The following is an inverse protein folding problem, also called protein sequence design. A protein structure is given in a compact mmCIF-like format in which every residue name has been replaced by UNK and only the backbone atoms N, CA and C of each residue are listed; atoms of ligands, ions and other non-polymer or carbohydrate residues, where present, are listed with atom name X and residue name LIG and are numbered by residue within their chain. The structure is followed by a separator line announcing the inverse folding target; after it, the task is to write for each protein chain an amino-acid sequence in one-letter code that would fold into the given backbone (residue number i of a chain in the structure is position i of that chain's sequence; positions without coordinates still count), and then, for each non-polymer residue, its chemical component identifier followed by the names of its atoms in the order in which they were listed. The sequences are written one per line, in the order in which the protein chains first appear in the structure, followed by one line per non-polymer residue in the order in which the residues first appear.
data_IF_150245578104
#
_entry.id   IF_150245578104
#
_cell.length_a   1.000
_cell.length_b   1.000
_cell.length_c   1.000
_cell.angle_alpha   90.00
_cell.angle_beta   90.00
_cell.angle_gamma   90.00
#
_symmetry.space_group_name_H-M   'P 1'
#
loop_
_entity.id
_entity.type
_entity.pdbx_description
1 polymer ?
#
# COMPACT_ATOMS: atom_id res chain seq x y z
N UNK A 1 37.70 -14.64 25.68
CA UNK A 1 36.11 -14.45 25.74
C UNK A 1 35.48 -12.94 26.29
N UNK A 2 35.28 -12.57 25.42
CA UNK A 2 34.50 -11.09 25.60
C UNK A 2 33.19 -11.35 25.49
N UNK A 3 32.34 -10.77 26.03
CA UNK A 3 30.50 -11.01 26.27
C UNK A 3 30.28 -9.82 25.37
N UNK A 4 29.89 -9.46 24.16
CA UNK A 4 28.64 -8.89 23.57
C UNK A 4 27.30 -8.57 24.27
N UNK A 5 27.61 -7.49 25.12
CA UNK A 5 26.00 -7.18 25.59
C UNK A 5 24.97 -6.18 24.38
N UNK A 6 24.31 -7.40 24.09
CA UNK A 6 22.84 -6.95 23.22
C UNK A 6 21.74 -5.86 24.36
N UNK A 7 22.11 -4.39 24.15
CA UNK A 7 21.41 -3.41 23.96
C UNK A 7 19.85 -3.43 23.58
N UNK A 8 18.82 -3.87 24.46
CA UNK A 8 17.58 -3.59 22.96
C UNK A 8 17.64 -1.83 22.90
N UNK A 9 16.93 -1.41 21.56
CA UNK A 9 16.44 -0.32 21.79
C UNK A 9 15.62 0.61 22.82
N UNK A 10 15.80 1.74 22.77
CA UNK A 10 14.70 2.05 23.92
C UNK A 10 13.22 2.61 23.58
N UNK A 11 12.56 2.47 24.04
CA UNK A 11 11.12 2.70 23.68
C UNK A 11 10.97 3.97 22.80
N UNK A 12 9.73 4.23 21.78
CA UNK A 12 9.44 5.31 21.11
C UNK A 12 8.56 5.76 22.51
N UNK A 13 8.99 7.08 22.78
CA UNK A 13 8.78 8.37 23.20
C UNK A 13 7.37 9.06 22.68
N UNK A 14 6.24 9.28 23.19
CA UNK A 14 5.08 10.38 22.56
C UNK A 14 5.98 11.93 22.03
N UNK A 15 5.73 12.31 20.97
CA UNK A 15 6.14 14.03 20.83
C UNK A 15 5.17 14.44 21.96
N UNK A 16 6.05 15.46 22.51
CA UNK A 16 5.74 16.19 23.98
C UNK A 16 4.83 17.53 22.68
N UNK A 17 3.84 17.67 23.18
CA UNK A 17 2.38 18.35 22.62
C UNK A 17 3.24 20.07 23.41
N UNK A 18 3.61 20.64 21.94
CA UNK A 18 3.65 22.20 22.34
C UNK A 18 2.53 23.34 22.23
N UNK A 19 2.13 23.27 23.80
CA UNK A 19 0.71 24.19 23.69
C UNK A 19 1.15 25.74 22.97
N UNK A 20 0.50 26.17 22.44
CA UNK A 20 0.59 27.32 21.55
C UNK A 20 -0.52 28.41 21.81
N UNK A 21 -1.34 29.01 22.23
CA UNK A 21 -2.74 29.28 22.22
C UNK A 21 -2.96 30.78 20.72
N UNK A 22 -3.98 29.97 20.89
CA UNK A 22 -5.10 31.62 20.51
C UNK A 22 -4.91 32.71 19.22
N UNK A 23 -5.43 32.18 18.29
CA UNK A 23 -6.64 33.49 17.70
C UNK A 23 -7.45 32.97 17.04
N UNK A 24 -8.42 33.64 17.70
CA UNK A 24 -9.73 34.03 16.31
C UNK A 24 -10.01 34.75 15.24
N UNK A 25 -9.83 33.83 14.18
CA UNK A 25 -10.01 34.51 13.12
C UNK A 25 -11.52 34.20 12.15
N UNK A 26 -12.36 35.08 12.46
CA UNK A 26 -13.75 34.80 11.68
C UNK A 26 -13.38 35.17 9.73
N UNK A 27 -13.05 34.11 9.25
CA UNK A 27 -13.09 34.00 7.80
C UNK A 27 -14.37 33.71 7.03
N UNK A 28 -15.23 34.24 6.29
CA UNK A 28 -16.72 33.56 6.05
C UNK A 28 -15.90 33.08 4.72
N UNK A 29 -16.07 31.64 4.96
CA UNK A 29 -15.55 30.55 3.78
C UNK A 29 -16.90 30.79 2.89
N UNK A 30 -17.01 30.96 1.97
CA UNK A 30 -17.68 30.63 0.72
C UNK A 30 -17.43 29.25 0.20
N UNK A 31 -18.85 28.11 0.83
CA UNK A 31 -18.53 26.84 0.47
C UNK A 31 -18.70 26.65 -0.96
N UNK A 32 -17.44 25.66 -1.35
CA UNK A 32 -17.51 25.19 -2.64
C UNK A 32 -18.33 23.84 -2.55
N UNK A 33 -19.57 24.60 -3.78
CA UNK A 33 -20.46 23.44 -3.98
C UNK A 33 -20.08 22.47 -5.28
N UNK A 34 -19.56 21.58 -4.54
CA UNK A 34 -18.69 20.68 -5.79
C UNK A 34 -19.20 19.45 -5.00
N UNK A 35 -18.68 18.07 -5.78
CA UNK A 35 -18.66 16.66 -5.66
C UNK A 35 -17.60 16.88 -4.48
N UNK A 36 -17.87 15.96 -3.49
CA UNK A 36 -16.40 15.29 -2.66
C UNK A 36 -15.48 14.35 -3.42
N UNK A 37 -14.51 14.84 -4.10
CA UNK A 37 -13.87 13.62 -4.66
C UNK A 37 -12.67 12.73 -3.84
N UNK A 38 -12.73 11.69 -4.06
CA UNK A 38 -11.72 10.49 -3.48
C UNK A 38 -10.35 9.98 -4.88
N UNK A 39 -9.53 10.91 -4.39
CA UNK A 39 -8.66 10.19 -5.15
C UNK A 39 -7.71 9.26 -5.01
N UNK A 40 -7.38 8.48 -5.66
CA UNK A 40 -6.90 7.19 -5.61
C UNK A 40 -6.02 6.91 -6.63
N UNK A 41 -4.73 6.01 -6.39
CA UNK A 41 -4.12 5.58 -7.13
C UNK A 41 -4.38 4.29 -7.90
N UNK A 42 -4.71 3.88 -8.64
CA UNK A 42 -4.61 2.52 -9.46
C UNK A 42 -3.18 1.78 -9.08
N UNK A 43 -3.40 0.71 -8.93
CA UNK A 43 -2.23 -0.30 -8.63
C UNK A 43 -2.13 -1.52 -9.31
N UNK A 44 -0.78 -1.66 -9.82
CA UNK A 44 -0.29 -3.48 -10.90
C UNK A 44 0.38 -3.76 -9.52
N UNK A 45 0.17 -5.19 -9.45
CA UNK A 45 0.90 -6.32 -8.52
C UNK A 45 1.60 -7.07 -8.87
N UNK A 46 2.95 -7.21 -9.57
CA UNK A 46 3.65 -7.88 -10.64
C UNK A 46 4.60 -8.65 -9.74
N UNK A 47 4.78 -10.26 -10.20
CA UNK A 47 5.49 -10.96 -9.69
C UNK A 47 6.84 -10.63 -10.17
N UNK A 48 7.70 -10.18 -9.69
CA UNK A 48 9.13 -9.66 -9.79
C UNK A 48 9.98 -10.47 -9.94
N UNK A 49 10.00 -11.79 -8.93
CA UNK A 49 10.96 -13.14 -9.74
C UNK A 49 9.93 -14.51 -8.27
N UNK A 50 10.70 -15.72 -8.49
CA UNK A 50 10.20 -16.62 -7.79
C UNK A 50 11.57 -17.04 -7.69
N UNK A 51 12.33 -17.26 -6.31
CA UNK A 51 13.39 -17.39 -5.40
C UNK A 51 13.53 -19.05 -5.13
N UNK A 52 12.73 -19.55 -5.16
CA UNK A 52 12.37 -20.77 -4.99
C UNK A 52 11.64 -21.35 -6.52
N UNK A 53 11.18 -22.98 -5.85
CA UNK A 53 10.14 -23.31 -6.80
C UNK A 53 8.94 -22.68 -6.94
N UNK A 54 8.28 -22.68 -8.17
CA UNK A 54 7.17 -22.51 -8.47
C UNK A 54 6.64 -23.24 -8.28
N UNK A 55 5.44 -23.48 -6.99
CA UNK A 55 4.11 -24.04 -6.39
C UNK A 55 2.73 -23.90 -7.16
N UNK A 56 2.54 -22.67 -7.37
CA UNK A 56 1.75 -22.02 -7.84
C UNK A 56 1.08 -22.12 -9.17
N UNK A 57 2.39 -22.25 -9.94
CA UNK A 57 2.07 -22.09 -11.24
C UNK A 57 2.01 -20.91 -12.50
N UNK A 58 2.63 -20.14 -10.78
CA UNK A 58 2.84 -18.52 -11.61
C UNK A 58 4.39 -18.30 -12.12
N UNK A 59 4.65 -17.28 -12.76
CA UNK A 59 5.78 -16.72 -13.12
C UNK A 59 6.32 -15.60 -13.50
N UNK A 60 7.51 -15.24 -13.43
CA UNK A 60 7.48 -13.60 -13.25
C UNK A 60 6.85 -13.08 -14.82
N UNK A 61 6.69 -11.80 -14.51
CA UNK A 61 5.76 -10.58 -15.19
C UNK A 61 4.04 -11.18 -14.80
N UNK A 62 3.57 -12.20 -14.59
CA UNK A 62 2.15 -12.62 -14.11
C UNK A 62 1.80 -11.24 -12.75
N UNK A 63 0.71 -10.58 -13.44
CA UNK A 63 0.27 -10.03 -13.06
C UNK A 63 -1.63 -9.45 -12.76
N UNK A 64 -1.66 -8.68 -11.59
CA UNK A 64 -3.19 -8.10 -11.24
C UNK A 64 -2.91 -6.79 -11.60
N UNK A 65 -4.53 -6.05 -11.46
CA UNK A 65 -4.72 -5.01 -11.24
C UNK A 65 -5.45 -4.32 -10.18
N UNK A 66 -5.69 -3.28 -9.76
CA UNK A 66 -6.61 -2.38 -8.59
C UNK A 66 -6.67 -1.55 -9.34
N UNK A 67 -7.82 -1.37 -9.75
CA UNK A 67 -8.11 0.17 -10.58
C UNK A 67 -9.89 0.40 -9.56
N UNK A 68 -10.09 1.70 -9.63
CA UNK A 68 -11.52 2.18 -9.32
C UNK A 68 -11.42 1.46 -8.18
N UNK A 69 -10.93 2.25 -7.41
CA UNK A 69 -10.95 1.68 -5.99
C UNK A 69 -10.87 0.44 -5.35
N UNK A 70 -11.53 -0.49 -5.92
CA UNK A 70 -11.81 -2.00 -5.70
C UNK A 70 -12.12 -2.67 -6.82
N UNK A 71 -12.08 -2.87 -7.86
CA UNK A 71 -11.83 -3.84 -8.75
C UNK A 71 -10.72 -4.58 -9.39
N UNK A 72 -11.13 -5.50 -9.18
CA UNK A 72 -9.37 -6.72 -9.16
C UNK A 72 -9.65 -6.79 -11.02
N UNK A 73 -8.33 -6.48 -11.19
CA UNK A 73 -8.70 -7.50 -12.76
C UNK A 73 -7.17 -8.17 -13.10
N UNK A 74 -7.56 -9.36 -13.63
CA UNK A 74 -6.40 -10.41 -13.77
C UNK A 74 -6.68 -10.71 -15.75
N UNK A 75 -5.94 -10.61 -16.02
CA UNK A 75 -5.61 -10.49 -17.60
C UNK A 75 -6.12 -11.83 -18.05
N UNK A 76 -6.63 -11.69 -19.52
CA UNK A 76 -7.72 -13.02 -19.28
C UNK A 76 -6.45 -14.39 -19.99
N UNK A 77 -6.95 -15.20 -19.33
CA UNK A 77 -6.66 -16.64 -19.28
C UNK A 77 -5.26 -16.96 -18.60
N UNK A 78 -5.18 -15.82 -17.33
CA UNK A 78 -4.40 -15.36 -16.33
C UNK A 78 -4.42 -15.93 -15.28
N UNK A 79 -4.55 -16.42 -14.46
CA UNK A 79 -4.68 -16.84 -12.79
C UNK A 79 -3.57 -15.93 -11.99
N UNK A 80 -3.79 -15.58 -10.56
CA UNK A 80 -3.25 -15.27 -9.86
C UNK A 80 -3.80 -16.40 -8.51
N UNK A 81 -2.13 -16.66 -7.46
CA UNK A 81 -2.40 -17.61 -6.51
C UNK A 81 -2.89 -16.69 -5.63
N UNK A 82 -3.97 -17.91 -4.40
CA UNK A 82 -4.32 -16.71 -3.56
C UNK A 82 -3.65 -16.70 -2.87
N UNK A 83 -2.86 -17.10 -2.11
CA UNK A 83 -1.93 -17.30 -1.30
C UNK A 83 -0.72 -15.91 -0.87
N UNK A 84 -0.72 -15.89 -2.60
CA UNK A 84 0.19 -14.36 -3.30
C UNK A 84 -0.56 -12.83 -2.78
N UNK A 85 -2.07 -13.12 -3.47
CA UNK A 85 -2.80 -12.01 -3.50
C UNK A 85 -2.92 -11.73 -2.15
N UNK A 86 -3.70 -13.03 -1.02
CA UNK A 86 -3.16 -12.29 0.46
C UNK A 86 -2.10 -11.84 1.22
N UNK A 87 -1.58 -11.52 0.63
CA UNK A 87 -0.03 -11.20 0.97
C UNK A 87 0.25 -10.06 1.31
N UNK A 88 -0.47 -9.03 -0.16
CA UNK A 88 -0.24 -7.72 -0.47
C UNK A 88 -1.75 -7.78 -0.43
N UNK A 89 -2.90 -7.97 -0.20
CA UNK A 89 -3.93 -7.21 -0.20
C UNK A 89 -4.11 -6.49 1.20
N UNK A 90 -3.60 -6.60 2.67
CA UNK A 90 -3.39 -5.22 3.62
C UNK A 90 -2.71 -3.87 3.22
N UNK A 91 -1.94 -4.31 2.66
CA UNK A 91 -0.98 -3.11 2.13
C UNK A 91 -1.84 -2.10 0.97
N UNK A 92 -2.63 -2.54 -0.17
CA UNK A 92 -3.61 -2.13 -1.24
C UNK A 92 -4.07 -1.04 -0.83
N UNK A 93 -4.64 -0.81 0.49
CA UNK A 93 -5.67 0.38 0.53
C UNK A 93 -4.89 1.49 0.96
N UNK A 94 -3.52 1.44 1.72
CA UNK A 94 -2.43 2.06 1.93
C UNK A 94 -1.64 2.98 0.65
N UNK A 95 -1.52 1.73 -0.28
CA UNK A 95 -0.84 1.93 -1.55
C UNK A 95 -1.70 2.77 -2.17
N UNK A 96 -3.21 2.96 -2.46
CA UNK A 96 -3.72 3.36 -3.31
C UNK A 96 -3.75 4.83 -2.89
N UNK A 97 -3.31 5.24 -1.68
CA UNK A 97 -3.76 6.76 -1.31
C UNK A 97 -2.13 7.34 -1.31
N UNK A 98 -2.10 9.10 -1.17
CA UNK A 98 -0.48 9.21 -1.30
C UNK A 98 -0.11 9.59 0.14
N UNK A 99 0.85 8.77 0.00
CA UNK A 99 1.68 8.39 1.94
C UNK A 99 2.88 9.68 1.90
N UNK A 100 3.09 10.03 3.34
CA UNK A 100 4.01 10.67 3.57
C UNK A 100 5.54 10.23 3.15
N UNK A 101 6.73 10.97 2.45
CA UNK A 101 7.92 10.32 2.14
C UNK A 101 8.25 9.42 3.40
N UNK A 102 7.75 10.00 4.93
CA UNK A 102 8.52 9.21 5.81
C UNK A 102 7.75 8.09 6.28
N UNK A 103 6.90 7.38 5.15
CA UNK A 103 5.97 6.14 5.80
C UNK A 103 6.87 5.44 5.20
N UNK A 104 7.27 4.41 5.81
CA UNK A 104 7.60 3.07 5.07
C UNK A 104 7.41 2.39 4.07
N UNK A 105 6.13 2.69 4.33
CA UNK A 105 5.38 1.81 2.69
C UNK A 105 5.16 2.91 1.33
N UNK A 106 5.38 3.72 1.48
CA UNK A 106 5.66 4.63 0.26
C UNK A 106 6.86 4.37 -0.39
N UNK A 107 7.82 3.62 0.71
CA UNK A 107 9.42 3.44 -0.21
C UNK A 107 9.76 1.44 -0.64
N UNK A 108 8.51 0.99 0.10
CA UNK A 108 8.67 -0.19 0.47
C UNK A 108 7.64 -0.98 -0.62
N UNK A 109 8.32 -1.56 -2.07
CA UNK A 109 6.76 -2.09 -2.93
C UNK A 109 6.96 -3.34 -2.89
N UNK A 110 8.08 -4.03 -2.02
CA UNK A 110 8.02 -5.66 -2.74
C UNK A 110 7.50 -6.49 -1.14
N UNK A 111 6.59 -7.38 -1.48
CA UNK A 111 6.68 -8.41 -0.67
C UNK A 111 5.97 -9.57 -1.29
N UNK A 112 6.65 -11.00 0.28
CA UNK A 112 6.84 -11.88 -0.33
C UNK A 112 5.37 -12.64 -0.17
N UNK A 113 5.47 -14.16 -1.18
CA UNK A 113 4.44 -14.53 -0.65
C UNK A 113 4.61 -15.49 0.91
N UNK A 114 2.99 -16.71 1.22
CA UNK A 114 3.68 -17.12 2.38
C UNK A 114 4.20 -18.22 2.36
N UNK A 115 4.93 -18.88 1.28
CA UNK A 115 5.36 -20.12 1.04
C UNK A 115 6.46 -20.43 0.98
N UNK A 116 7.45 -20.55 1.95
CA UNK A 116 8.75 -20.58 1.97
C UNK A 116 9.55 -21.57 0.88
N UNK A 117 9.37 -22.51 -0.14
CA UNK A 117 9.31 -23.41 -0.83
C UNK A 117 9.57 -22.22 -2.05
N UNK A 118 8.51 -21.53 -2.07
CA UNK A 118 8.41 -21.29 -3.32
C UNK A 118 9.14 -19.52 -3.44
N UNK A 119 8.84 -18.61 -2.00
CA UNK A 119 9.36 -17.33 -2.33
C UNK A 119 9.28 -16.38 -3.38
N UNK A 120 8.17 -16.46 -3.64
CA UNK A 120 7.75 -15.59 -4.70
C UNK A 120 7.29 -14.25 -4.29
N UNK A 121 8.65 -13.47 -5.05
CA UNK A 121 8.47 -11.72 -4.61
C UNK A 121 7.71 -11.13 -5.57
N UNK A 122 6.75 -10.23 -5.08
CA UNK A 122 5.98 -9.31 -5.95
C UNK A 122 5.99 -7.88 -5.40
N UNK A 123 6.13 -6.82 -6.67
CA UNK A 123 6.12 -5.78 -6.34
C UNK A 123 4.81 -4.77 -6.82
N UNK A 124 4.84 -3.81 -6.29
CA UNK A 124 3.13 -2.67 -5.89
C UNK A 124 4.08 -1.73 -6.92
N UNK A 125 3.31 -1.54 -8.09
CA UNK A 125 3.67 -0.10 -8.51
C UNK A 125 2.49 0.65 -8.91
N UNK A 126 2.27 2.06 -8.67
CA UNK A 126 0.98 2.76 -8.86
C UNK A 126 1.26 3.01 -10.80
N UNK A 127 0.06 2.68 -11.08
CA UNK A 127 0.26 3.01 -12.55
C UNK A 127 -0.80 3.72 -13.03
N UNK A 128 -1.80 3.93 -12.82
CA UNK A 128 -3.07 5.00 -12.66
C UNK A 128 -3.80 6.47 -11.71
N UNK A 129 -4.27 6.96 -12.25
CA UNK A 129 -4.62 7.50 -11.07
C UNK A 129 -6.51 7.17 -11.18
N UNK A 130 -7.73 7.43 -10.12
CA UNK A 130 -8.94 7.40 -10.47
C UNK A 130 -9.74 8.88 -9.35
N UNK A 131 -10.28 9.76 -9.63
CA UNK A 131 -10.68 10.18 -8.94
C UNK A 131 -12.06 9.56 -9.03
N UNK A 132 -13.03 9.47 -7.86
CA UNK A 132 -14.12 8.97 -7.70
C UNK A 132 -15.25 10.12 -6.33
N UNK A 133 -17.04 9.63 -6.83
CA UNK A 133 -17.32 10.73 -5.94
C UNK A 133 -17.67 10.13 -4.72
N UNK A 134 -17.16 10.05 -3.68
CA UNK A 134 -16.73 9.97 -2.42
C UNK A 134 -18.70 9.39 -1.90
N UNK A 135 -19.53 9.86 -2.38
CA UNK A 135 -20.72 9.95 -1.88
C UNK A 135 -21.22 8.59 -2.86
N UNK A 136 -20.24 8.45 -3.05
CA UNK A 136 -20.89 7.04 -3.83
C UNK A 136 -20.13 5.92 -3.56
N UNK A 137 -19.02 5.87 -2.97
CA UNK A 137 -18.21 4.37 -2.48
C UNK A 137 -18.99 4.28 -1.19
N UNK A 138 -19.87 4.69 -0.45
CA UNK A 138 -20.26 4.35 0.77
C UNK A 138 -21.65 3.63 0.52
#
# INVERSE_FOLDING_TARGET
MKQGTTGAPPPCSPPEAAHSGGQSGSGGQSGQSGPLLTELYDLRVTVDRIEGRSVCGMSAGDYFELVNSAELRIPEGRHFCLYALQAVLPLLPAKQRALPESDWLERDTLVCCPDPEERLIMRIDRVGRCSLNTEELT
#
